data_IF_988861282763
#
_entry.id   IF_988861282763
#
_cell.length_a   1.000
_cell.length_b   1.000
_cell.length_c   1.000
_cell.angle_alpha   90.00
_cell.angle_beta   90.00
_cell.angle_gamma   90.00
#
_symmetry.space_group_name_H-M   'P 1'
#
loop_
_entity.id
_entity.type
_entity.pdbx_description
1 polymer ?
#
# COMPACT_ATOMS: atom_id res chain seq x y z
N UNK A 1 -4.29 9.97 19.69
CA UNK A 1 -5.30 9.35 19.04
C UNK A 1 -5.06 9.08 17.78
N UNK A 2 -5.46 8.29 17.41
CA UNK A 2 -5.25 7.06 16.24
C UNK A 2 -6.25 7.66 15.45
N UNK A 3 -5.63 8.99 14.53
CA UNK A 3 -6.63 9.60 13.56
C UNK A 3 -6.69 8.24 12.09
N UNK A 4 -7.98 7.80 12.28
CA UNK A 4 -8.20 7.05 11.05
C UNK A 4 -8.20 7.67 9.77
N UNK A 5 -6.96 7.75 9.47
CA UNK A 5 -6.72 8.51 8.15
C UNK A 5 -7.64 8.01 6.89
N UNK A 6 -8.65 8.19 6.41
CA UNK A 6 -9.38 7.97 5.32
C UNK A 6 -8.73 7.66 3.78
N UNK A 7 -8.63 6.55 3.10
CA UNK A 7 -8.15 6.21 1.54
C UNK A 7 -9.11 6.11 1.09
N UNK A 8 -8.86 6.59 -0.19
CA UNK A 8 -9.78 6.06 -1.45
C UNK A 8 -9.80 4.37 -1.50
N UNK A 9 -8.18 4.15 -1.41
CA UNK A 9 -8.13 2.62 -1.97
C UNK A 9 -6.64 2.16 -1.13
N UNK A 10 -7.36 0.78 -0.52
CA UNK A 10 -5.97 0.43 -0.05
C UNK A 10 -5.71 -1.13 -0.21
N UNK A 11 -4.02 -1.04 -0.65
CA UNK A 11 -3.72 -2.12 -1.25
C UNK A 11 -3.26 -3.30 -0.38
N UNK A 12 -3.88 -4.25 0.28
CA UNK A 12 -3.60 -5.24 0.88
C UNK A 12 -2.77 -6.45 0.33
N UNK A 13 -1.35 -6.62 1.11
CA UNK A 13 -1.15 -7.93 0.62
C UNK A 13 0.34 -6.91 -0.50
N UNK A 14 0.58 -5.66 -0.16
CA UNK A 14 1.34 -5.01 -1.37
C UNK A 14 2.79 -5.40 -1.26
N UNK A 15 2.67 -6.48 -0.73
CA UNK A 15 4.75 -6.87 -0.31
C UNK A 15 4.74 -7.93 -1.27
N UNK A 16 3.40 -8.75 -1.95
CA UNK A 16 3.30 -9.73 -2.23
C UNK A 16 4.19 -9.82 -4.10
N UNK A 17 3.90 -10.95 -4.93
CA UNK A 17 4.20 -10.39 -6.24
C UNK A 17 2.84 -9.32 -6.93
N UNK A 18 1.82 -10.61 -6.74
CA UNK A 18 0.44 -9.69 -7.20
C UNK A 18 0.03 -8.25 -7.16
N UNK A 19 0.04 -8.36 -5.51
CA UNK A 19 0.24 -6.77 -5.07
C UNK A 19 0.96 -5.38 -5.51
N UNK A 20 2.19 -6.04 -5.64
CA UNK A 20 3.39 -4.86 -5.75
C UNK A 20 2.95 -5.18 -8.23
N UNK A 21 2.34 -5.79 -8.38
CA UNK A 21 2.00 -5.54 -9.90
C UNK A 21 0.74 -4.69 -9.86
N UNK A 22 -0.59 -4.67 -8.62
CA UNK A 22 -1.28 -3.92 -8.39
C UNK A 22 -0.81 -2.18 -8.25
N UNK A 23 -0.27 -2.28 -7.21
CA UNK A 23 0.32 -1.09 -6.59
C UNK A 23 0.95 -0.23 -7.92
N UNK A 24 1.67 -0.94 -9.03
CA UNK A 24 2.53 -0.45 -10.40
C UNK A 24 0.98 -0.06 -11.14
N UNK A 25 0.13 -0.60 -11.23
CA UNK A 25 -0.69 -0.77 -12.72
C UNK A 25 -1.87 0.66 -11.77
N UNK A 26 -2.16 0.46 -10.24
CA UNK A 26 -2.83 1.92 -10.24
C UNK A 26 -2.08 3.36 -10.43
N UNK A 27 -0.59 2.98 -9.88
CA UNK A 27 -0.18 4.16 -10.63
C UNK A 27 0.43 5.05 -11.70
N UNK A 28 0.28 3.82 -12.64
CA UNK A 28 0.01 4.11 -13.95
C UNK A 28 -0.81 4.49 -14.63
N UNK A 29 -2.31 4.45 -13.84
CA UNK A 29 -3.34 4.71 -14.26
C UNK A 29 -3.55 5.88 -13.94
N UNK A 30 -4.93 6.68 -14.94
CA UNK A 30 -5.18 8.07 -15.17
C UNK A 30 -6.13 8.33 -13.42
N UNK A 31 -6.17 6.98 -12.48
CA UNK A 31 -6.91 7.60 -11.14
C UNK A 31 -5.53 7.25 -10.16
N UNK A 32 -4.34 7.29 -10.45
CA UNK A 32 -3.69 7.63 -9.27
C UNK A 32 -3.29 9.31 -9.08
N UNK A 33 -3.84 10.24 -9.46
CA UNK A 33 -4.06 11.47 -9.60
C UNK A 33 -5.23 12.16 -8.78
N UNK A 34 -6.17 10.77 -8.94
CA UNK A 34 -7.52 11.29 -8.57
C UNK A 34 -8.21 10.43 -7.11
N UNK A 35 -7.03 10.02 -6.78
CA UNK A 35 -7.35 8.86 -5.73
C UNK A 35 -6.81 8.88 -4.91
N UNK A 36 -6.64 8.48 -3.51
CA UNK A 36 -5.64 8.82 -2.36
C UNK A 36 -5.78 6.87 -2.04
N UNK A 37 -4.18 6.78 -2.11
CA UNK A 37 -4.06 5.35 -1.62
C UNK A 37 -3.05 5.01 -0.38
N UNK A 38 -3.48 3.86 0.08
CA UNK A 38 -2.53 3.07 0.86
C UNK A 38 -2.30 1.74 0.76
N UNK A 39 -0.91 1.41 0.79
CA UNK A 39 -0.46 -0.32 1.15
C UNK A 39 -0.26 -0.89 2.31
N UNK A 40 -0.72 -1.97 2.43
CA UNK A 40 -1.04 -2.58 3.74
C UNK A 40 -0.16 -3.89 3.83
N UNK A 41 0.21 -4.48 4.92
CA UNK A 41 0.63 -5.68 4.95
C UNK A 41 1.16 -5.83 6.16
N UNK A 42 2.29 -6.87 6.42
CA UNK A 42 2.48 -7.91 7.88
C UNK A 42 4.68 -7.51 7.93
N UNK A 43 4.93 -6.57 6.94
CA UNK A 43 6.18 -6.37 6.61
C UNK A 43 6.96 -5.10 6.28
N UNK A 44 6.39 -4.23 6.70
CA UNK A 44 7.14 -2.82 6.83
C UNK A 44 8.27 -2.79 5.67
N UNK A 45 9.16 -3.17 5.90
CA UNK A 45 10.45 -2.95 4.77
C UNK A 45 9.79 -3.86 3.43
N UNK A 46 9.50 -4.58 3.20
CA UNK A 46 8.97 -5.55 1.96
C UNK A 46 8.13 -4.17 1.48
N UNK A 47 7.16 -3.83 1.72
CA UNK A 47 6.63 -2.84 1.49
C UNK A 47 6.95 -1.49 1.26
N UNK A 48 8.15 -1.03 2.03
CA UNK A 48 9.15 -0.09 1.44
C UNK A 48 9.26 0.00 0.02
N UNK A 49 10.10 -1.47 0.24
CA UNK A 49 11.08 -1.80 -1.24
C UNK A 49 10.12 -1.37 -2.45
N UNK A 50 8.76 -2.17 -1.89
CA UNK A 50 7.92 -1.93 -3.16
C UNK A 50 7.37 -1.02 -3.53
N UNK A 51 7.50 0.20 -2.52
CA UNK A 51 7.12 1.53 -2.83
C UNK A 51 8.30 2.54 -3.46
N UNK A 52 9.22 1.99 -3.46
CA UNK A 52 10.61 2.20 -3.78
C UNK A 52 10.97 1.92 -5.35
N UNK A 53 10.69 0.35 -5.38
CA UNK A 53 10.68 -0.26 -6.58
C UNK A 53 9.87 0.06 -7.89
N UNK A 54 8.86 0.49 -7.21
CA UNK A 54 7.76 0.86 -8.40
C UNK A 54 7.94 2.33 -8.72
N UNK A 55 8.45 3.72 -7.81
CA UNK A 55 8.91 4.66 -7.78
C UNK A 55 9.79 5.12 -8.86
N UNK A 56 10.61 4.10 -8.78
CA UNK A 56 11.73 4.21 -9.61
C UNK A 56 11.47 3.42 -11.08
N UNK A 57 10.50 2.35 -11.01
CA UNK A 57 10.11 2.07 -12.45
C UNK A 57 9.03 2.86 -12.94
N UNK A 58 8.44 3.60 -12.80
CA UNK A 58 7.17 4.28 -13.01
C UNK A 58 7.55 5.98 -13.21
N UNK A 59 8.67 6.44 -12.61
CA UNK A 59 8.78 7.39 -12.46
C UNK A 59 8.09 9.03 -11.61
N UNK A 60 7.24 8.02 -10.81
CA UNK A 60 6.20 8.71 -10.03
C UNK A 60 6.89 8.36 -8.37
N UNK A 61 6.55 10.21 -7.83
CA UNK A 61 7.22 9.56 -6.16
C UNK A 61 5.97 9.20 -5.17
N UNK A 62 6.31 7.84 -5.16
CA UNK A 62 4.70 7.37 -3.90
C UNK A 62 5.86 6.72 -3.15
N UNK A 63 6.79 7.09 -2.82
CA UNK A 63 7.93 6.26 -1.62
C UNK A 63 7.58 6.63 0.18
N UNK A 64 6.26 8.03 0.03
CA UNK A 64 5.99 8.57 0.98
C UNK A 64 4.49 8.10 1.68
N UNK A 65 4.24 6.91 0.43
CA UNK A 65 2.73 6.43 0.58
C UNK A 65 2.54 6.10 1.84
N UNK A 66 1.72 6.01 2.28
CA UNK A 66 1.12 5.29 3.78
C UNK A 66 1.17 4.14 3.69
N UNK A 67 1.98 3.48 4.66
CA UNK A 67 1.84 1.93 4.85
C UNK A 67 0.93 1.47 6.46
N UNK A 68 -0.18 0.94 6.05
CA UNK A 68 -0.36 0.18 7.05
C UNK A 68 -0.10 -0.64 7.15
N UNK A 69 0.23 -1.14 8.49
CA UNK A 69 0.84 -2.27 9.52
C UNK A 69 -0.64 -3.19 10.06
N UNK A 70 -0.29 -4.44 9.41
CA UNK A 70 -1.85 -5.19 9.68
C UNK A 70 -0.82 -6.65 10.19
N UNK A 71 -1.18 -6.42 11.54
CA UNK A 71 -0.98 -7.75 12.00
C UNK A 71 -1.91 -8.79 12.24
N UNK A 72 -2.15 -9.93 11.41
CA UNK A 72 -2.84 -10.81 11.67
C UNK A 72 -3.21 -11.63 12.82
N UNK A 73 -3.25 -11.27 14.18
CA UNK A 73 -2.87 -12.07 15.27
C UNK A 73 -3.94 -11.58 16.34
N UNK A 74 -5.25 -11.13 15.90
CA UNK A 74 -6.06 -11.09 17.16
C UNK A 74 -7.18 -11.98 17.02
N UNK A 75 -7.05 -13.00 17.56
CA UNK A 75 -8.57 -14.01 18.02
C UNK A 75 -9.87 -13.18 17.87
N UNK A 76 -9.70 -12.05 18.19
CA UNK A 76 -10.51 -10.93 18.84
C UNK A 76 -11.99 -10.34 17.52
N UNK A 77 -11.11 -11.09 16.50
CA UNK A 77 -11.92 -10.45 15.49
C UNK A 77 -13.44 -11.47 14.76
N UNK A 78 -13.50 -12.28 15.14
CA UNK A 78 -14.61 -12.94 15.32
C UNK A 78 -15.46 -13.92 16.46
N UNK A 79 -15.83 -12.99 17.38
CA UNK A 79 -16.17 -13.17 18.92
C UNK A 79 -17.45 -12.08 18.95
#
# INVERSE_FOLDING_TARGET
KMSSERFDLVIYGASGYTGKFIVKRFVESKYFEKYSFAVAGRNKNKLQTVLDEVSAETGKDIKETKIIFAQSGDDASLG
#
